data_IF_354797910128
#
_entry.id   IF_354797910128
#
_cell.length_a   1.000
_cell.length_b   1.000
_cell.length_c   1.000
_cell.angle_alpha   90.00
_cell.angle_beta   90.00
_cell.angle_gamma   90.00
#
_symmetry.space_group_name_H-M   'P 1'
#
loop_
_entity.id
_entity.type
_entity.pdbx_description
1 polymer ?
#
# COMPACT_ATOMS: atom_id res chain seq x y z
N UNK A 1 -1.16 -2.41 -74.37
CA UNK A 1 -1.12 -4.15 -73.70
C UNK A 1 -0.69 -4.40 -72.52
N UNK A 2 -1.87 -4.54 -71.96
CA UNK A 2 -2.34 -4.59 -69.91
C UNK A 2 -1.06 -5.42 -69.28
N UNK A 3 -0.42 -4.54 -68.14
CA UNK A 3 0.32 -5.26 -67.23
C UNK A 3 -0.66 -5.72 -66.04
N UNK A 4 -0.39 -7.07 -66.04
CA UNK A 4 -1.06 -7.69 -64.52
C UNK A 4 0.04 -7.41 -63.60
N UNK A 5 -0.48 -6.34 -62.12
CA UNK A 5 0.19 -6.17 -60.63
C UNK A 5 -0.35 -7.29 -59.99
N UNK A 6 0.42 -8.42 -59.78
CA UNK A 6 -0.10 -9.51 -58.98
C UNK A 6 -0.21 -9.08 -57.08
N UNK A 7 -0.80 -8.93 -56.44
CA UNK A 7 -0.64 -8.20 -55.01
C UNK A 7 -0.37 -9.84 -54.47
N UNK A 8 0.66 -9.90 -53.75
CA UNK A 8 1.08 -10.75 -52.82
C UNK A 8 0.54 -10.87 -51.59
N UNK A 9 -0.44 -11.07 -51.14
CA UNK A 9 -0.78 -11.21 -49.29
C UNK A 9 -0.35 -12.25 -48.84
N UNK A 10 0.51 -12.14 -47.64
CA UNK A 10 1.25 -13.10 -46.58
C UNK A 10 -0.19 -13.19 -45.61
N UNK A 11 -0.38 -14.42 -45.86
CA UNK A 11 -1.05 -14.98 -44.71
C UNK A 11 -0.96 -14.81 -42.97
N UNK A 12 -1.51 -14.29 -42.23
CA UNK A 12 -1.88 -13.64 -40.91
C UNK A 12 -0.88 -15.25 -40.24
N UNK A 13 -0.01 -14.52 -39.10
CA UNK A 13 0.75 -15.02 -38.25
C UNK A 13 -0.38 -16.25 -37.11
N UNK A 14 -0.69 -16.85 -36.84
CA UNK A 14 -1.95 -17.68 -36.34
C UNK A 14 -1.61 -17.49 -34.65
N UNK A 15 -1.68 -15.78 -33.94
CA UNK A 15 -1.01 -15.86 -31.95
C UNK A 15 -1.64 -16.24 -31.15
N UNK A 16 -1.89 -17.59 -31.37
CA UNK A 16 -2.75 -18.59 -30.81
C UNK A 16 -2.94 -19.78 -30.53
N UNK A 17 -1.76 -19.79 -29.69
CA UNK A 17 -1.26 -21.55 -29.14
C UNK A 17 -0.50 -21.42 -28.41
N UNK A 18 0.04 -21.68 -27.51
CA UNK A 18 1.20 -21.52 -26.41
C UNK A 18 1.23 -20.32 -25.09
N UNK A 19 0.19 -19.94 -24.91
CA UNK A 19 0.42 -19.34 -23.57
C UNK A 19 0.14 -19.50 -22.45
N UNK A 20 0.94 -20.43 -21.36
CA UNK A 20 0.66 -21.62 -20.49
C UNK A 20 -0.13 -20.76 -19.32
N UNK A 21 -0.91 -19.38 -19.82
CA UNK A 21 -1.01 -18.96 -18.13
C UNK A 21 -2.69 -19.19 -18.30
N UNK A 22 -3.31 -19.66 -19.46
CA UNK A 22 -5.04 -20.14 -19.18
C UNK A 22 -5.01 -21.49 -18.56
N UNK A 23 -5.65 -21.12 -16.97
CA UNK A 23 -6.27 -21.96 -16.57
C UNK A 23 -7.34 -21.93 -16.99
N UNK A 24 -8.19 -22.90 -16.97
CA UNK A 24 -9.44 -23.74 -17.73
C UNK A 24 -10.84 -22.43 -17.01
N UNK A 25 -11.92 -22.22 -17.65
CA UNK A 25 -12.98 -21.30 -17.13
C UNK A 25 -13.07 -22.44 -16.37
N UNK A 26 -13.61 -22.19 -15.22
CA UNK A 26 -14.71 -22.14 -14.17
C UNK A 26 -16.10 -21.63 -14.74
N UNK A 27 -16.67 -21.68 -15.39
CA UNK A 27 -18.38 -21.31 -15.87
C UNK A 27 -19.13 -21.29 -14.41
N UNK A 28 -19.02 -19.60 -14.11
CA UNK A 28 -20.20 -19.27 -13.42
C UNK A 28 -20.79 -18.33 -14.23
N UNK A 29 -22.38 -19.24 -14.08
CA UNK A 29 -23.10 -18.92 -14.77
C UNK A 29 -24.08 -17.82 -14.59
N UNK A 30 -23.95 -16.67 -15.31
CA UNK A 30 -24.59 -15.69 -14.58
C UNK A 30 -26.23 -15.61 -15.70
N UNK A 31 -27.22 -16.21 -14.30
CA UNK A 31 -28.78 -16.18 -14.59
C UNK A 31 -29.53 -14.89 -14.87
N UNK A 32 -29.91 -14.40 -16.00
CA UNK A 32 -30.80 -13.56 -16.15
C UNK A 32 -32.03 -13.38 -15.60
N UNK A 33 -32.52 -12.65 -14.23
CA UNK A 33 -33.83 -12.63 -13.62
C UNK A 33 -33.50 -10.91 -13.48
N UNK A 34 -34.40 -9.99 -14.10
CA UNK A 34 -34.75 -9.07 -13.97
C UNK A 34 -35.81 -9.40 -13.20
N UNK A 35 -35.66 -8.29 -12.07
CA UNK A 35 -37.51 -8.00 -11.29
C UNK A 35 -37.23 -6.44 -10.57
N UNK A 36 -38.08 -5.51 -10.90
CA UNK A 36 -38.33 -4.32 -11.15
C UNK A 36 -38.73 -3.94 -9.31
N UNK A 37 -37.38 -2.78 -8.83
CA UNK A 37 -37.88 -2.49 -7.59
C UNK A 37 -36.67 -1.25 -7.37
N UNK A 38 -37.10 -0.02 -8.07
CA UNK A 38 -36.09 1.10 -7.90
C UNK A 38 -36.89 2.67 -7.98
N UNK A 39 -38.16 2.29 -7.74
CA UNK A 39 -38.95 3.59 -7.18
C UNK A 39 -38.70 4.31 -6.10
N UNK A 40 -38.41 5.47 -5.82
CA UNK A 40 -38.62 6.20 -4.43
C UNK A 40 -37.16 5.97 -3.57
N UNK A 41 -36.13 6.83 -3.94
CA UNK A 41 -35.92 7.09 -2.93
C UNK A 41 -35.41 9.09 -2.92
N UNK A 42 -36.84 9.62 -2.31
CA UNK A 42 -37.06 10.70 -2.82
C UNK A 42 -36.23 11.57 -1.30
N UNK A 43 -35.41 12.96 -2.23
CA UNK A 43 -35.57 14.27 -1.52
C UNK A 43 -34.67 14.10 -0.34
N UNK A 44 -33.47 14.12 0.12
CA UNK A 44 -32.80 15.25 1.21
C UNK A 44 -31.59 15.91 0.50
N UNK A 45 -32.06 17.32 0.24
CA UNK A 45 -31.60 18.56 -0.06
C UNK A 45 -32.18 19.91 0.16
N UNK A 46 -31.85 20.67 1.41
CA UNK A 46 -32.55 22.23 1.22
C UNK A 46 -32.87 21.81 2.29
N UNK A 47 -32.11 22.27 3.62
CA UNK A 47 -32.10 23.37 3.91
C UNK A 47 -31.51 23.45 5.90
N UNK A 48 -30.26 24.18 5.82
CA UNK A 48 -29.77 24.96 7.30
C UNK A 48 -28.63 25.74 7.11
N UNK A 49 -28.54 26.90 6.56
CA UNK A 49 -28.31 28.17 7.31
C UNK A 49 -28.96 28.88 8.27
N UNK A 50 -28.12 28.43 9.34
CA UNK A 50 -28.20 29.35 10.56
C UNK A 50 -26.82 29.38 11.28
N UNK A 51 -26.25 30.55 10.91
CA UNK A 51 -25.37 30.74 11.65
C UNK A 51 -25.69 31.44 12.95
N UNK A 52 -25.39 30.87 14.23
CA UNK A 52 -25.73 31.36 15.42
C UNK A 52 -23.78 31.54 16.14
N UNK A 53 -23.62 32.60 16.07
CA UNK A 53 -21.93 33.48 17.07
C UNK A 53 -22.64 33.03 18.50
N UNK A 54 -22.36 31.65 18.71
CA UNK A 54 -22.08 32.05 20.41
C UNK A 54 -21.03 32.46 20.71
N UNK A 55 -21.23 33.52 21.43
CA UNK A 55 -20.66 34.76 22.32
C UNK A 55 -19.45 33.63 23.38
N UNK A 56 -18.41 33.50 23.50
CA UNK A 56 -17.71 32.67 24.70
C UNK A 56 -17.23 34.24 25.43
N UNK A 57 -17.33 34.04 26.80
CA UNK A 57 -17.59 34.98 28.08
C UNK A 57 -15.32 34.39 27.96
N UNK A 58 -14.46 35.46 27.77
CA UNK A 58 -13.02 35.46 28.05
C UNK A 58 -13.56 35.87 29.76
N UNK A 59 -12.69 34.59 30.46
CA UNK A 59 -12.69 34.78 31.76
C UNK A 59 -10.90 35.08 32.21
N UNK A 60 -11.22 36.39 32.43
CA UNK A 60 -9.69 36.91 32.81
C UNK A 60 -8.85 36.19 34.34
N UNK A 61 -8.37 35.37 34.38
CA UNK A 61 -7.48 34.38 35.63
C UNK A 61 -6.50 35.89 36.47
N UNK A 62 -6.35 35.74 37.44
CA UNK A 62 -5.79 36.90 37.97
C UNK A 62 -4.72 36.23 38.74
N UNK A 63 -3.57 36.98 38.60
CA UNK A 63 -2.20 36.17 39.00
C UNK A 63 -2.01 36.15 40.50
N UNK A 64 -2.15 34.59 41.09
CA UNK A 64 -1.97 34.45 42.14
C UNK A 64 -0.45 34.06 42.41
N UNK A 65 -0.07 34.62 43.45
CA UNK A 65 1.46 34.48 43.99
C UNK A 65 1.78 33.04 44.54
N UNK A 66 2.95 32.34 44.06
CA UNK A 66 3.18 30.97 44.58
C UNK A 66 4.20 31.20 45.63
N UNK A 67 3.85 31.17 46.94
CA UNK A 67 5.27 30.73 48.21
C UNK A 67 6.53 30.08 47.34
N UNK A 68 7.92 30.85 47.68
CA UNK A 68 8.90 29.63 47.69
C UNK A 68 9.34 28.72 48.68
N UNK A 69 8.65 27.47 48.29
CA UNK A 69 9.24 26.52 49.44
C UNK A 69 10.83 25.71 49.40
N UNK A 70 11.13 25.57 50.32
CA UNK A 70 12.23 25.02 50.46
C UNK A 70 13.42 23.76 49.82
N UNK A 71 14.89 24.05 49.78
CA UNK A 71 15.51 22.69 49.13
C UNK A 71 15.39 21.50 49.92
N UNK A 72 14.90 20.39 49.64
CA UNK A 72 14.85 19.04 50.21
C UNK A 72 16.34 18.46 49.62
N UNK A 73 17.16 18.53 50.82
CA UNK A 73 18.67 17.62 50.76
C UNK A 73 18.09 16.55 50.20
N UNK A 74 18.67 15.94 48.98
CA UNK A 74 18.45 14.69 48.43
C UNK A 74 19.30 13.50 49.18
N UNK A 75 18.52 12.08 48.93
CA UNK A 75 18.74 11.13 49.34
C UNK A 75 20.23 10.23 48.98
N UNK A 76 21.08 9.63 49.41
CA UNK A 76 22.86 8.77 49.06
C UNK A 76 21.65 8.03 48.17
N UNK A 77 22.10 7.38 46.48
CA UNK A 77 22.14 6.59 46.34
C UNK A 77 22.37 4.95 46.82
N UNK A 78 21.12 4.21 47.52
CA UNK A 78 21.49 3.13 47.09
C UNK A 78 22.18 1.54 46.50
N UNK A 79 23.49 1.75 46.29
CA UNK A 79 24.25 0.82 45.66
C UNK A 79 23.63 -0.68 45.27
N UNK A 80 22.99 -1.17 44.65
CA UNK A 80 22.40 -2.05 44.43
C UNK A 80 23.66 -3.38 43.66
N UNK A 81 24.44 -3.86 44.83
CA UNK A 81 25.36 -5.06 43.93
C UNK A 81 24.51 -6.10 42.90
N UNK A 82 24.57 -6.22 41.55
CA UNK A 82 23.57 -6.72 40.94
C UNK A 82 24.41 -7.78 40.73
N UNK A 83 24.01 -9.40 41.15
CA UNK A 83 24.52 -10.45 40.85
C UNK A 83 25.13 -10.75 39.40
N UNK A 84 26.13 -11.14 39.04
CA UNK A 84 26.95 -10.99 37.78
C UNK A 84 26.36 -12.62 37.61
N UNK A 85 25.47 -12.48 37.13
CA UNK A 85 24.85 -14.12 36.00
C UNK A 85 26.04 -14.64 35.29
N UNK A 86 26.27 -15.98 34.63
CA UNK A 86 27.20 -16.23 34.02
C UNK A 86 26.84 -16.20 32.88
N UNK A 87 27.55 -15.12 31.59
CA UNK A 87 26.96 -15.16 30.11
C UNK A 87 26.67 -16.10 29.50
N UNK A 88 25.74 -16.67 29.26
CA UNK A 88 25.11 -17.88 28.22
C UNK A 88 24.96 -16.99 26.80
N UNK A 89 26.71 -16.10 26.33
CA UNK A 89 26.01 -15.36 24.89
C UNK A 89 25.77 -16.62 23.81
N UNK A 90 24.86 -17.54 23.81
CA UNK A 90 24.33 -18.18 22.26
C UNK A 90 24.11 -16.95 21.52
N UNK A 91 24.52 -16.46 20.92
CA UNK A 91 24.13 -15.65 19.72
C UNK A 91 22.97 -16.21 18.93
N UNK A 92 21.78 -16.26 19.38
CA UNK A 92 20.84 -16.49 18.49
C UNK A 92 20.78 -15.23 17.69
N UNK A 93 21.28 -15.45 16.80
CA UNK A 93 21.05 -14.27 15.75
C UNK A 93 19.69 -13.80 15.58
N UNK A 94 19.87 -12.63 15.81
CA UNK A 94 18.08 -12.05 15.45
C UNK A 94 17.36 -12.55 14.32
N UNK A 95 16.28 -13.17 14.42
CA UNK A 95 15.55 -13.40 12.82
C UNK A 95 16.09 -12.15 11.76
N UNK A 96 16.46 -12.57 10.37
CA UNK A 96 16.74 -11.25 9.59
C UNK A 96 15.35 -10.67 9.39
N UNK A 97 15.51 -9.06 9.77
CA UNK A 97 14.12 -8.67 9.25
C UNK A 97 14.07 -8.20 8.22
N UNK A 98 12.95 -8.45 7.67
CA UNK A 98 12.16 -8.67 6.03
C UNK A 98 11.08 -7.41 5.90
N UNK A 99 11.49 -6.45 5.08
CA UNK A 99 11.01 -5.63 4.60
C UNK A 99 9.54 -5.38 3.97
N UNK A 100 9.23 -4.53 5.11
CA UNK A 100 7.25 -4.25 4.81
C UNK A 100 7.22 -3.47 3.21
N UNK A 101 6.92 -4.10 1.65
CA UNK A 101 7.00 -3.48 0.83
C UNK A 101 5.68 -3.04 0.85
N UNK A 102 5.32 -1.78 0.13
CA UNK A 102 3.80 -1.01 -0.40
C UNK A 102 3.99 -0.67 -1.80
N UNK A 103 3.13 -1.51 -2.75
CA UNK A 103 2.88 -1.41 -3.96
C UNK A 103 1.69 -1.07 -4.61
N UNK A 104 2.45 0.00 -5.21
CA UNK A 104 1.46 1.20 -5.87
C UNK A 104 -0.03 0.43 -6.48
N UNK A 105 -0.85 1.01 -7.32
CA UNK A 105 -1.26 0.60 -8.15
C UNK A 105 -0.92 1.22 -9.88
N UNK A 106 -1.51 2.35 -9.88
CA UNK A 106 -1.22 3.20 -11.14
C UNK A 106 -0.35 3.13 -11.14
N UNK A 107 0.16 3.06 -12.71
CA UNK A 107 0.94 3.09 -13.38
C UNK A 107 2.42 1.98 -13.09
N UNK A 108 2.32 1.30 -11.67
CA UNK A 108 2.74 0.31 -11.49
C UNK A 108 2.20 -0.94 -11.36
N UNK A 109 0.90 -1.35 -11.07
CA UNK A 109 0.74 -2.76 -11.60
C UNK A 109 0.08 -2.69 -12.87
N UNK A 110 -0.87 -1.45 -13.24
CA UNK A 110 -1.96 -1.08 -14.05
C UNK A 110 -1.54 0.16 -14.51
N UNK A 111 -1.77 -0.19 -15.98
CA UNK A 111 -1.90 1.58 -16.90
C UNK A 111 -2.87 1.81 -17.62
N UNK A 112 -3.38 3.04 -17.46
CA UNK A 112 -4.66 3.17 -17.79
C UNK A 112 -4.37 4.25 -19.19
N UNK A 113 -5.44 3.30 -20.12
CA UNK A 113 -4.99 4.08 -21.47
C UNK A 113 -6.53 4.29 -21.80
N UNK A 114 -7.32 5.46 -22.39
CA UNK A 114 -9.13 5.59 -21.88
C UNK A 114 -9.25 4.70 -20.92
N UNK A 115 -10.57 3.95 -21.47
CA UNK A 115 -11.10 3.55 -20.51
C UNK A 115 -10.36 2.08 -19.72
N UNK A 116 -9.75 1.43 -21.03
CA UNK A 116 -9.03 0.30 -20.89
C UNK A 116 -7.57 0.72 -19.58
N UNK A 117 -7.17 -0.57 -18.90
CA UNK A 117 -6.25 -0.91 -17.74
C UNK A 117 -5.64 -2.16 -18.18
N UNK A 118 -4.59 -2.13 -18.55
CA UNK A 118 -3.27 -2.67 -18.97
C UNK A 118 -2.72 -3.05 -18.06
N UNK A 119 -2.38 -4.50 -17.69
CA UNK A 119 -1.55 -4.44 -16.52
C UNK A 119 -0.13 -4.30 -16.95
N UNK A 120 1.04 -4.19 -16.05
CA UNK A 120 2.24 -4.03 -16.42
C UNK A 120 2.63 -5.26 -15.45
N UNK A 121 2.58 -6.25 -16.87
CA UNK A 121 3.08 -8.08 -16.52
C UNK A 121 4.70 -7.66 -15.55
N UNK A 122 5.50 -7.49 -15.99
CA UNK A 122 6.63 -7.41 -15.57
C UNK A 122 6.55 -6.99 -13.61
N UNK A 123 5.86 -6.16 -13.17
CA UNK A 123 5.62 -5.73 -12.07
C UNK A 123 4.69 -6.85 -11.39
N UNK A 124 3.87 -7.45 -12.05
CA UNK A 124 3.12 -8.51 -11.75
C UNK A 124 3.84 -9.60 -11.56
N UNK A 125 4.73 -10.02 -12.14
CA UNK A 125 5.43 -11.24 -12.08
C UNK A 125 6.14 -11.22 -10.89
N UNK A 126 6.86 -9.85 -10.52
CA UNK A 126 7.68 -8.83 -9.67
C UNK A 126 7.41 -9.70 -8.29
N UNK A 127 5.86 -8.81 -8.03
CA UNK A 127 4.79 -9.27 -6.40
C UNK A 127 4.86 -10.93 -6.29
N UNK A 128 4.16 -11.27 -7.45
CA UNK A 128 4.56 -13.17 -7.18
C UNK A 128 6.03 -13.72 -6.42
N UNK A 129 6.78 -13.31 -7.55
CA UNK A 129 8.07 -13.69 -6.92
C UNK A 129 8.89 -13.16 -5.24
N UNK A 130 8.52 -11.63 -4.87
CA UNK A 130 8.45 -11.38 -3.96
C UNK A 130 7.68 -12.06 -2.65
N UNK A 131 6.28 -12.41 -2.68
CA UNK A 131 5.66 -12.94 -2.15
C UNK A 131 6.10 -14.87 -1.78
N UNK A 132 6.49 -15.34 -3.16
CA UNK A 132 6.91 -16.31 -3.08
C UNK A 132 8.10 -16.55 -2.13
N UNK A 133 8.78 -15.76 -2.22
CA UNK A 133 10.42 -15.23 -1.52
C UNK A 133 9.97 -15.10 0.14
N UNK A 134 8.87 -14.53 0.46
CA UNK A 134 8.52 -15.06 1.57
C UNK A 134 8.36 -13.05 2.16
N UNK A 135 8.90 -12.32 1.47
CA UNK A 135 8.08 -11.00 1.42
C UNK A 135 6.80 -10.56 2.04
N UNK A 136 6.70 -9.05 3.06
CA UNK A 136 5.32 -8.94 3.61
C UNK A 136 4.79 -7.77 2.48
N UNK A 137 4.37 -7.99 1.80
CA UNK A 137 3.56 -7.37 0.98
C UNK A 137 2.37 -6.17 0.94
N UNK A 138 2.16 -4.88 1.00
CA UNK A 138 0.62 -4.10 1.28
C UNK A 138 0.33 -3.55 0.09
N UNK A 139 -0.49 -3.34 -0.82
CA UNK A 139 -1.72 -2.81 -1.65
C UNK A 139 -1.50 -1.47 -1.25
N UNK A 140 -1.21 -0.66 -1.84
CA UNK A 140 -0.90 0.87 -1.54
C UNK A 140 -1.97 1.93 -2.97
N UNK A 141 -2.86 2.34 -2.32
CA UNK A 141 -3.26 3.75 -3.86
C UNK A 141 -3.89 4.62 -3.36
N UNK A 142 -3.72 5.94 -3.77
CA UNK A 142 -4.53 7.24 -3.73
C UNK A 142 -5.67 7.00 -4.10
N UNK A 143 -6.47 5.54 -4.94
CA UNK A 143 -7.90 5.87 -5.21
C UNK A 143 -8.89 5.29 -3.49
N UNK A 144 -8.07 4.90 -2.63
CA UNK A 144 -8.56 4.00 -1.85
C UNK A 144 -8.18 2.50 -1.45
N UNK A 145 -8.77 2.25 -0.41
CA UNK A 145 -8.17 0.68 0.04
C UNK A 145 -9.10 -0.78 -1.27
N UNK A 146 -10.12 0.05 -0.99
CA UNK A 146 -10.86 -0.53 -1.68
C UNK A 146 -10.51 -0.77 -3.41
N UNK A 147 -10.23 0.23 -3.84
CA UNK A 147 -9.78 0.17 -5.01
C UNK A 147 -8.62 -0.51 -5.68
N UNK A 148 -7.35 -0.87 -4.14
CA UNK A 148 -6.28 -1.77 -4.21
C UNK A 148 -6.48 -3.12 -4.22
N UNK A 149 -7.63 -3.27 -3.39
CA UNK A 149 -8.10 -4.55 -3.09
C UNK A 149 -8.51 -4.92 -4.98
N UNK A 150 -9.73 -4.46 -5.30
CA UNK A 150 -10.29 -4.49 -6.51
C UNK A 150 -9.54 -4.89 -7.49
N UNK A 151 -8.10 -3.69 -7.73
CA UNK A 151 -7.17 -4.08 -8.77
C UNK A 151 -6.34 -5.22 -8.55
N UNK A 152 -5.87 -5.80 -7.58
CA UNK A 152 -5.13 -6.67 -7.09
C UNK A 152 -5.82 -8.16 -7.17
N UNK A 153 -7.26 -8.12 -7.19
CA UNK A 153 -7.99 -9.50 -7.64
C UNK A 153 -8.17 -9.33 -9.03
N UNK A 154 -7.93 -8.31 -10.01
CA UNK A 154 -8.15 -8.26 -10.95
C UNK A 154 -7.26 -8.78 -11.54
N UNK A 155 -6.04 -8.75 -11.15
CA UNK A 155 -4.78 -9.14 -11.22
C UNK A 155 -4.20 -10.83 -10.76
N UNK A 156 -5.15 -11.45 -10.16
CA UNK A 156 -5.03 -12.99 -9.31
C UNK A 156 -4.00 -12.44 -8.34
N UNK A 157 -3.54 -11.31 -7.95
CA UNK A 157 -2.82 -10.96 -6.70
C UNK A 157 -3.09 -10.75 -5.43
N UNK A 158 -4.78 -10.58 -5.07
CA UNK A 158 -5.56 -10.62 -4.04
C UNK A 158 -4.90 -11.23 -2.79
N UNK A 159 -4.18 -12.37 -3.37
CA UNK A 159 -3.50 -13.44 -1.93
C UNK A 159 -2.16 -12.90 -1.66
N UNK A 160 -1.42 -12.05 -2.73
CA UNK A 160 -0.28 -12.12 -1.61
C UNK A 160 0.10 -10.63 -1.42
N UNK A 161 -1.09 -9.98 -0.91
CA UNK A 161 -0.93 -8.84 -0.01
C UNK A 161 -1.50 -9.29 1.07
N UNK A 162 -0.97 -8.34 2.64
CA UNK A 162 -1.25 -8.81 3.74
C UNK A 162 -2.21 -7.80 3.72
N UNK A 163 -2.57 -6.41 3.79
CA UNK A 163 -3.40 -5.19 3.38
C UNK A 163 -3.53 -4.60 2.24
N UNK A 164 -4.70 -4.11 2.50
CA UNK A 164 -4.70 -2.70 1.10
C UNK A 164 -5.35 -1.96 1.49
N UNK A 165 -4.29 -0.55 1.44
CA UNK A 165 -4.47 0.38 1.85
C UNK A 165 -4.87 2.30 1.31
N UNK A 166 -5.49 3.06 1.47
CA UNK A 166 -5.72 4.25 0.93
C UNK A 166 -3.97 4.61 1.39
N UNK A 167 -3.67 5.50 0.18
CA UNK A 167 -2.12 6.20 0.73
C UNK A 167 -3.19 7.51 1.07
N UNK A 168 -2.11 8.04 2.58
CA UNK A 168 -3.04 8.96 3.26
C UNK A 168 -2.92 10.33 2.56
N UNK A 169 -3.49 10.89 3.03
CA UNK A 169 -3.28 12.83 2.93
C UNK A 169 -3.05 13.47 3.78
N UNK A 170 -3.05 12.96 5.10
CA UNK A 170 -2.35 13.30 6.25
C UNK A 170 -1.24 12.66 6.86
N UNK A 171 -0.23 12.75 6.99
CA UNK A 171 0.50 12.83 8.10
C UNK A 171 1.12 12.99 9.60
N UNK A 172 0.74 12.48 9.84
CA UNK A 172 0.99 13.22 11.51
C UNK A 172 2.75 12.37 11.95
N UNK A 173 3.65 12.93 12.06
CA UNK A 173 5.22 12.29 12.23
C UNK A 173 5.52 13.06 12.82
N UNK A 174 6.47 13.10 13.55
CA UNK A 174 8.12 14.11 14.02
C UNK A 174 8.89 14.03 12.69
N UNK A 175 8.79 13.36 12.05
CA UNK A 175 9.79 13.08 10.99
C UNK A 175 9.49 12.81 9.24
N UNK A 176 9.71 13.63 8.30
CA UNK A 176 9.26 13.74 7.13
C UNK A 176 9.80 12.21 6.36
N UNK A 177 8.92 11.85 5.73
CA UNK A 177 9.09 10.62 4.99
C UNK A 177 10.03 10.41 4.23
N UNK A 178 10.95 11.37 3.57
CA UNK A 178 12.19 11.24 3.12
C UNK A 178 13.63 10.96 4.07
N UNK A 179 12.74 11.55 5.23
CA UNK A 179 14.44 11.49 6.15
C UNK A 179 14.41 9.82 7.21
N UNK A 180 13.05 9.06 6.67
CA UNK A 180 12.76 7.67 8.13
C UNK A 180 14.05 7.06 7.11
N UNK A 181 14.43 6.45 8.56
CA UNK A 181 15.55 5.62 8.29
C UNK A 181 15.54 4.20 7.59
N UNK A 182 16.03 3.46 6.88
CA UNK A 182 15.67 2.12 6.18
C UNK A 182 14.61 2.08 5.19
N UNK A 183 14.22 3.56 4.59
CA UNK A 183 13.10 3.98 3.65
C UNK A 183 13.65 4.04 2.20
N UNK A 184 13.30 2.94 1.71
CA UNK A 184 14.52 3.57 -0.24
C UNK A 184 12.81 3.86 -0.91
N UNK A 185 12.65 4.60 -2.59
CA UNK A 185 11.43 4.17 -3.19
C UNK A 185 12.77 3.40 -4.05
N UNK A 186 11.67 2.55 -5.03
CA UNK A 186 11.97 1.62 -5.95
C UNK A 186 11.09 2.07 -7.40
N UNK A 187 11.91 2.69 -8.26
CA UNK A 187 10.63 2.82 -9.43
C UNK A 187 10.34 1.47 -10.08
N UNK A 188 8.85 1.32 -10.65
CA UNK A 188 8.46 -0.18 -11.12
C UNK A 188 9.47 -0.66 -12.13
N UNK A 189 9.85 0.48 -13.09
CA UNK A 189 11.37 -0.39 -14.23
C UNK A 189 12.18 -0.58 -13.60
N UNK A 190 12.79 -0.43 -12.17
CA UNK A 190 13.90 -1.29 -11.52
C UNK A 190 13.34 -1.72 -10.58
N UNK A 191 12.53 -2.16 -10.22
CA UNK A 191 11.68 -2.88 -9.09
C UNK A 191 11.62 -4.18 -10.10
N UNK A 192 11.35 -4.19 -11.00
CA UNK A 192 10.76 -5.41 -12.10
C UNK A 192 11.75 -6.30 -11.90
N UNK A 193 13.14 -6.13 -11.87
CA UNK A 193 14.18 -6.53 -11.73
C UNK A 193 14.57 -7.47 -10.12
N UNK A 194 15.04 -6.74 -9.14
CA UNK A 194 15.46 -6.74 -7.67
C UNK A 194 13.99 -7.67 -6.93
N UNK A 195 15.17 -8.75 -6.38
CA UNK A 195 14.20 -9.74 -5.78
C UNK A 195 14.34 -9.21 -4.33
N UNK A 196 14.08 -10.09 -2.69
CA UNK A 196 14.12 -9.79 -1.60
C UNK A 196 15.67 -9.50 -1.12
N UNK A 197 16.57 -10.06 -1.44
CA UNK A 197 17.37 -9.83 -1.21
C UNK A 197 18.51 -8.79 -1.31
N UNK A 198 18.28 -8.39 -2.68
CA UNK A 198 18.52 -6.98 -3.30
C UNK A 198 17.73 -5.75 -2.49
N UNK A 199 16.54 -5.63 -2.14
CA UNK A 199 16.01 -4.93 -1.16
C UNK A 199 16.55 -4.94 0.15
N UNK A 200 16.64 -6.02 0.51
CA UNK A 200 17.26 -5.44 1.94
C UNK A 200 18.81 -5.09 1.96
N UNK A 201 19.46 -5.43 1.07
CA UNK A 201 21.00 -5.04 0.94
C UNK A 201 20.71 -3.66 0.51
N UNK A 202 19.90 -2.95 -0.21
CA UNK A 202 19.79 -1.80 0.07
C UNK A 202 19.19 -0.86 1.04
N UNK A 203 18.54 -1.26 2.20
CA UNK A 203 18.59 -1.06 3.43
C UNK A 203 19.50 -1.50 4.63
N UNK A 204 20.55 -2.33 3.89
CA UNK A 204 21.61 -2.54 5.05
C UNK A 204 21.20 -3.56 5.83
N UNK A 205 20.61 -4.32 5.40
CA UNK A 205 20.32 -5.67 6.31
C UNK A 205 20.69 -6.85 6.18
#
# INVERSE_FOLDING_TARGET
MAGTRGSHLVPGEDFSRDNPWLCPPVAFRWGLGASRAAAEVGRYLMTAKSSVAMLIPVATASASTIPSTQARTAPKPLRFDTPRHPSVESHMSAPARLPAIFVDVDDTLVRSFGSKRIPISAMVERVLSLHAEGAELYCWSSGGGEYARKSANELGLGHCFRAFLPKPNVLIDDAKPSGWPDMTQVHPNTASSENLEALRSRLGW
#
